data_IF_082996268077
#
_entry.id   IF_082996268077
#
_cell.length_a   1.000
_cell.length_b   1.000
_cell.length_c   1.000
_cell.angle_alpha   90.00
_cell.angle_beta   90.00
_cell.angle_gamma   90.00
#
_symmetry.space_group_name_H-M   'P 1'
#
loop_
_entity.id
_entity.type
_entity.pdbx_description
1 polymer ?
#
# COMPACT_ATOMS: atom_id res chain seq x y z
N UNK A 1 -16.22 11.44 -0.98
CA UNK A 1 -16.06 9.98 -1.05
C UNK A 1 -14.03 10.58 -1.70
N UNK A 2 -13.07 9.27 -1.25
CA UNK A 2 -11.93 9.23 -1.55
C UNK A 2 -11.66 7.93 -2.35
N UNK A 3 -11.16 7.54 -3.76
CA UNK A 3 -10.39 6.63 -3.80
C UNK A 3 -9.53 6.29 -3.26
N UNK A 4 -9.44 4.77 -2.66
CA UNK A 4 -7.92 3.86 -2.27
C UNK A 4 -8.30 2.76 -3.17
N UNK A 5 -6.74 2.93 -3.76
CA UNK A 5 -6.29 1.55 -3.99
C UNK A 5 -5.23 0.68 -3.62
N UNK A 6 -5.28 -0.20 -3.45
CA UNK A 6 -4.19 -1.15 -2.64
C UNK A 6 -4.68 -1.17 -1.23
N UNK A 7 -5.94 -0.82 -0.62
CA UNK A 7 -6.48 -0.30 0.47
C UNK A 7 -6.63 -1.73 1.50
N UNK A 8 -6.47 -2.93 0.86
CA UNK A 8 -6.50 -4.30 1.82
C UNK A 8 -5.40 -4.91 2.14
N UNK A 9 -4.00 -4.05 1.67
CA UNK A 9 -2.73 -4.34 1.39
C UNK A 9 -2.50 -3.79 3.06
N UNK A 10 -0.95 -3.71 3.81
CA UNK A 10 -0.40 -3.27 4.90
C UNK A 10 -0.92 -2.12 5.19
N UNK A 11 0.02 -0.96 4.32
CA UNK A 11 0.13 0.26 4.29
C UNK A 11 -1.42 0.83 3.94
N UNK A 12 -1.99 0.76 2.97
CA UNK A 12 -3.39 1.06 2.47
C UNK A 12 -4.41 0.43 3.59
N UNK A 13 -4.33 -0.78 4.81
CA UNK A 13 -5.60 -1.10 5.47
C UNK A 13 -5.10 0.24 6.34
N UNK A 14 -4.24 0.05 6.79
CA UNK A 14 -3.73 0.80 7.84
C UNK A 14 -4.57 2.39 7.66
N UNK A 15 -4.48 3.04 6.66
CA UNK A 15 -4.62 4.17 6.01
C UNK A 15 -6.74 4.35 6.12
N UNK A 16 -6.62 3.19 5.58
CA UNK A 16 -8.04 3.27 5.77
C UNK A 16 -9.08 3.18 6.84
N UNK A 17 -8.48 2.18 7.95
CA UNK A 17 -8.80 2.06 9.09
C UNK A 17 -8.65 3.42 9.97
N UNK A 18 -7.21 3.98 9.70
CA UNK A 18 -7.11 5.28 10.24
C UNK A 18 -8.37 6.82 9.74
N UNK A 19 -8.13 6.33 8.20
CA UNK A 19 -9.55 7.39 7.77
C UNK A 19 -10.42 6.87 8.23
N UNK A 20 -11.34 6.49 8.26
CA UNK A 20 -12.70 6.18 9.00
C UNK A 20 -12.46 6.32 10.47
N UNK A 21 -11.54 6.10 11.02
CA UNK A 21 -11.76 6.34 12.34
C UNK A 21 -11.82 8.04 12.72
N UNK A 22 -11.19 9.20 12.01
CA UNK A 22 -10.52 10.61 12.15
C UNK A 22 -12.09 11.23 11.23
N UNK A 23 -12.29 10.15 10.14
CA UNK A 23 -13.37 11.04 9.22
C UNK A 23 -14.97 10.83 9.23
N UNK A 24 -15.95 11.70 8.74
CA UNK A 24 -16.84 10.56 8.43
C UNK A 24 -17.16 10.74 6.70
N UNK A 25 -16.36 11.42 5.86
CA UNK A 25 -16.40 10.99 4.58
C UNK A 25 -15.53 9.57 4.21
N UNK A 26 -16.71 8.55 3.11
CA UNK A 26 -16.61 7.56 2.34
C UNK A 26 -15.33 7.19 1.71
N UNK A 27 -14.91 5.61 1.73
CA UNK A 27 -13.79 5.48 1.14
C UNK A 27 -14.45 4.52 -0.01
N UNK A 28 -13.80 4.58 -0.93
CA UNK A 28 -14.39 3.19 -2.33
C UNK A 28 -12.63 3.03 -2.09
N UNK A 29 -12.63 1.57 -1.40
CA UNK A 29 -11.80 1.01 -1.73
C UNK A 29 -11.28 -0.24 -2.70
N UNK A 30 -10.70 -0.06 -3.51
CA UNK A 30 -10.28 -0.84 -5.04
C UNK A 30 -9.00 -1.61 -4.63
N UNK A 31 -8.86 -3.08 -4.27
CA UNK A 31 -8.07 -4.31 -4.27
C UNK A 31 -8.07 -5.21 -4.96
N UNK A 32 -7.08 -5.34 -5.51
CA UNK A 32 -6.79 -6.96 -6.56
C UNK A 32 -6.92 -7.91 -5.83
N UNK A 33 -6.63 -7.94 -4.34
CA UNK A 33 -6.34 -9.32 -2.97
C UNK A 33 -5.63 -10.45 -3.70
N UNK A 34 -4.30 -9.51 -4.65
CA UNK A 34 -2.82 -10.56 -4.67
C UNK A 34 -2.71 -11.17 -3.21
N UNK A 35 -1.40 -11.59 -3.36
CA UNK A 35 -0.76 -12.33 -2.40
C UNK A 35 -0.86 -11.52 -1.16
N UNK A 36 -0.40 -9.88 -0.98
CA UNK A 36 -0.69 -9.81 -0.01
C UNK A 36 -1.88 -8.67 0.42
N UNK A 37 -3.00 -8.80 -0.01
CA UNK A 37 -4.13 -8.23 -0.10
C UNK A 37 -4.71 -9.13 1.03
N UNK A 38 -5.12 -8.64 2.13
CA UNK A 38 -6.36 -9.26 3.01
C UNK A 38 -7.44 -8.27 3.32
N UNK A 39 -8.56 -8.63 2.98
CA UNK A 39 -9.73 -8.45 3.88
C UNK A 39 -9.97 -8.26 5.10
N UNK A 40 -9.29 -9.48 5.98
CA UNK A 40 -9.59 -9.92 7.45
C UNK A 40 -9.08 -8.40 8.18
N UNK A 41 -7.99 -7.89 7.80
CA UNK A 41 -7.62 -6.68 8.01
C UNK A 41 -8.42 -5.74 8.07
N UNK A 42 -9.47 -5.48 7.60
CA UNK A 42 -10.92 -4.81 7.45
C UNK A 42 -12.04 -5.27 7.95
N UNK A 43 -11.54 -6.07 8.92
CA UNK A 43 -12.97 -7.11 9.46
C UNK A 43 -14.22 -6.07 10.20
N UNK A 44 -13.34 -5.30 10.87
CA UNK A 44 -13.94 -4.51 11.87
C UNK A 44 -14.72 -3.09 11.10
N UNK A 45 -14.58 -3.16 9.35
CA UNK A 45 -15.80 -1.94 9.00
C UNK A 45 -16.87 -3.00 7.90
N UNK A 46 -16.48 -4.16 8.16
CA UNK A 46 -17.83 -4.97 7.57
C UNK A 46 -19.00 -4.49 7.38
N UNK A 47 -19.58 -4.24 8.42
CA UNK A 47 -20.82 -3.01 8.62
C UNK A 47 -20.67 -1.67 8.84
N UNK A 48 -19.45 -1.24 8.38
CA UNK A 48 -19.59 0.24 7.57
C UNK A 48 -19.67 0.93 6.30
N UNK A 49 -21.11 1.30 6.87
CA UNK A 49 -21.60 1.53 4.89
C UNK A 49 -20.75 2.99 4.68
N UNK A 50 -19.64 3.63 5.49
CA UNK A 50 -18.86 4.00 4.74
C UNK A 50 -17.42 3.25 3.65
N UNK A 51 -17.48 2.55 4.04
CA UNK A 51 -16.66 1.52 3.41
C UNK A 51 -17.03 0.81 2.59
N UNK A 52 -16.83 1.10 1.24
CA UNK A 52 -17.49 0.46 0.20
C UNK A 52 -16.29 -0.45 -0.96
N UNK A 53 -16.23 -1.49 -0.66
CA UNK A 53 -15.01 -2.51 -1.54
C UNK A 53 -15.22 -2.90 -2.44
N UNK A 54 -14.42 -3.07 -3.55
CA UNK A 54 -14.41 -3.51 -4.93
C UNK A 54 -13.26 -4.20 -5.01
N UNK A 55 -13.57 -5.42 -5.89
CA UNK A 55 -12.34 -6.34 -6.13
C UNK A 55 -12.19 -5.93 -7.47
N UNK A 56 -10.99 -5.42 -7.75
CA UNK A 56 -10.64 -5.25 -9.18
C UNK A 56 -9.06 -4.81 -9.34
N UNK A 57 -8.69 -5.19 -10.77
CA UNK A 57 -7.45 -4.83 -10.87
C UNK A 57 -7.31 -3.30 -11.24
N UNK A 58 -6.17 -1.97 -10.57
CA UNK A 58 -6.08 -1.32 -11.49
C UNK A 58 -5.52 -0.92 -12.98
N UNK A 59 -5.19 -2.07 -13.66
CA UNK A 59 -5.08 -2.26 -15.31
C UNK A 59 -6.42 -2.92 -15.60
N UNK A 60 -7.60 -3.13 -15.20
CA UNK A 60 -8.70 -2.46 -15.76
C UNK A 60 -9.43 -1.62 -15.63
N UNK A 61 -8.81 -0.58 -17.10
CA UNK A 61 -9.07 0.72 -17.67
C UNK A 61 -10.80 0.59 -17.67
N UNK A 62 -12.02 -0.22 -17.89
CA UNK A 62 -12.97 -0.22 -18.07
C UNK A 62 -13.88 -0.18 -16.76
N UNK A 63 -13.10 -0.73 -15.70
CA UNK A 63 -13.27 -0.97 -14.44
C UNK A 63 -13.31 0.57 -13.55
N UNK A 64 -12.10 0.98 -13.83
CA UNK A 64 -11.39 1.95 -13.36
C UNK A 64 -12.96 2.95 -13.98
N UNK A 65 -13.08 3.40 -14.95
CA UNK A 65 -14.00 4.46 -15.86
C UNK A 65 -15.39 4.35 -15.32
N UNK A 66 -15.84 2.98 -14.86
CA UNK A 66 -16.89 2.60 -14.14
C UNK A 66 -17.15 2.95 -12.86
N UNK A 67 -15.61 3.07 -12.18
CA UNK A 67 -15.81 3.43 -10.53
C UNK A 67 -15.85 5.33 -10.67
N UNK A 68 -15.37 5.46 -11.17
CA UNK A 68 -15.07 6.75 -11.18
C UNK A 68 -16.69 7.54 -11.69
N UNK A 69 -17.33 6.97 -12.75
CA UNK A 69 -18.52 7.28 -13.16
C UNK A 69 -19.49 7.52 -12.22
N UNK A 70 -19.64 6.44 -11.36
CA UNK A 70 -20.56 5.96 -10.55
C UNK A 70 -20.09 6.26 -9.07
N UNK A 71 -18.85 6.62 -8.41
CA UNK A 71 -19.05 6.93 -7.05
C UNK A 71 -18.46 8.56 -7.03
N UNK A 72 -17.67 9.10 -8.45
CA UNK A 72 -17.27 10.55 -8.46
C UNK A 72 -16.23 10.74 -7.11
N UNK A 73 -15.35 10.12 -6.85
CA UNK A 73 -14.05 10.75 -5.77
C UNK A 73 -13.91 11.52 -6.28
N UNK A 74 -13.57 12.45 -4.90
CA UNK A 74 -13.09 13.71 -5.16
C UNK A 74 -11.57 13.60 -4.91
N UNK A 75 -11.26 12.75 -4.78
CA UNK A 75 -9.68 12.69 -4.68
C UNK A 75 -9.32 10.87 -4.38
N UNK A 76 -7.96 10.74 -5.25
CA UNK A 76 -7.41 9.03 -4.98
C UNK A 76 -6.14 9.37 -4.67
N UNK A 77 -6.09 8.29 -3.48
CA UNK A 77 -4.88 7.51 -2.55
C UNK A 77 -4.21 6.35 -3.75
N UNK A 78 -3.67 6.19 -4.01
CA UNK A 78 -2.36 5.73 -4.57
C UNK A 78 -1.92 4.54 -3.95
N UNK A 79 -2.23 3.56 -3.18
CA UNK A 79 -0.84 2.30 -2.54
C UNK A 79 -1.12 1.18 -3.53
N UNK A 80 -2.03 0.96 -4.24
CA UNK A 80 -1.82 -0.50 -5.40
C UNK A 80 -0.43 -0.60 -6.33
N UNK A 81 0.18 -1.48 -5.68
CA UNK A 81 1.56 -1.94 -5.92
C UNK A 81 2.13 -3.48 -5.96
N UNK A 82 2.71 -3.80 -6.76
CA UNK A 82 3.77 -4.97 -6.04
C UNK A 82 4.79 -4.13 -5.47
N UNK A 83 5.28 -4.63 -4.31
CA UNK A 83 5.47 -4.56 -3.19
C UNK A 83 7.11 -5.04 -2.86
N UNK A 84 7.26 -6.21 -3.32
CA UNK A 84 8.22 -7.20 -2.75
C UNK A 84 9.78 -7.22 -3.58
N UNK A 85 10.47 -6.90 -2.79
CA UNK A 85 11.83 -6.63 -3.69
C UNK A 85 12.28 -8.19 -4.17
N UNK A 86 12.29 -9.58 -3.06
CA UNK A 86 12.92 -10.69 -3.58
C UNK A 86 12.17 -11.17 -5.21
N UNK A 87 10.59 -10.87 -4.68
CA UNK A 87 9.82 -10.98 -6.01
C UNK A 87 9.97 -10.80 -7.20
N UNK A 88 10.52 -8.86 -7.02
CA UNK A 88 10.69 -8.27 -8.57
C UNK A 88 12.16 -8.90 -9.29
N UNK A 89 12.95 -9.18 -8.63
CA UNK A 89 13.90 -10.01 -8.75
C UNK A 89 13.70 -11.56 -9.15
N UNK A 90 13.09 -12.09 -9.08
CA UNK A 90 12.35 -13.29 -9.46
C UNK A 90 11.31 -13.20 -11.06
N UNK A 91 10.53 -12.57 -10.54
CA UNK A 91 9.10 -12.11 -12.23
C UNK A 91 8.87 -10.18 -12.37
N UNK A 92 9.79 -10.09 -12.66
CA UNK A 92 9.78 -8.34 -12.87
C UNK A 92 9.21 -7.92 -13.65
N UNK A 93 8.08 -8.88 -14.51
CA UNK A 93 6.92 -8.26 -15.58
C UNK A 93 6.17 -8.10 -14.86
N UNK A 94 5.54 -8.54 -13.39
CA UNK A 94 3.88 -8.20 -12.73
C UNK A 94 4.67 -6.99 -12.41
N UNK A 95 5.74 -6.35 -11.61
CA UNK A 95 6.39 -5.18 -11.09
C UNK A 95 5.71 -3.91 -11.90
N UNK A 96 6.27 -4.46 -13.49
CA UNK A 96 5.83 -3.15 -14.89
C UNK A 96 4.73 -3.00 -15.15
N UNK A 97 3.24 -4.52 -15.00
CA UNK A 97 2.63 -4.41 -15.16
C UNK A 97 1.63 -3.40 -13.93
N UNK A 98 1.87 -4.05 -13.08
CA UNK A 98 0.67 -3.80 -11.50
C UNK A 98 1.35 -2.15 -11.90
N UNK A 99 2.65 -1.70 -10.93
CA UNK A 99 3.63 -0.32 -10.91
C UNK A 99 3.17 0.63 -12.26
N UNK A 100 3.33 0.30 -13.43
CA UNK A 100 3.52 1.34 -14.32
C UNK A 100 2.18 1.07 -15.14
N UNK A 101 2.40 0.19 -15.73
CA UNK A 101 0.87 -0.10 -16.56
C UNK A 101 -0.88 0.40 -16.15
N UNK A 102 -0.66 -0.25 -14.61
CA UNK A 102 -1.67 0.32 -13.88
C UNK A 102 -1.66 1.35 -13.06
N UNK A 103 -0.43 2.03 -12.33
CA UNK A 103 -0.05 3.56 -12.81
C UNK A 103 -0.82 4.54 -13.99
N UNK A 104 -0.23 3.92 -14.85
CA UNK A 104 -0.54 4.76 -16.06
C UNK A 104 -2.65 4.72 -16.22
N UNK A 105 -2.74 3.69 -16.49
CA UNK A 105 -4.67 3.32 -16.12
C UNK A 105 -5.63 4.20 -15.28
N UNK A 106 -4.76 4.39 -14.50
CA UNK A 106 -5.01 5.15 -12.93
C UNK A 106 -5.87 6.87 -13.14
N UNK A 107 -3.82 6.78 -13.80
CA UNK A 107 -3.77 8.24 -14.03
C UNK A 107 -4.93 8.96 -15.33
N UNK A 108 -5.11 8.03 -15.99
CA UNK A 108 -6.15 8.23 -17.85
C UNK A 108 -7.20 8.19 -16.93
N UNK A 109 -7.87 7.24 -16.29
CA UNK A 109 -9.02 7.41 -15.59
C UNK A 109 -8.98 8.69 -14.85
N UNK A 110 -8.49 9.02 -13.79
CA UNK A 110 -8.47 10.24 -13.19
C UNK A 110 -8.49 11.39 -13.89
N UNK A 111 -7.52 11.35 -14.69
CA UNK A 111 -7.89 12.89 -15.93
C UNK A 111 -9.28 13.04 -16.35
N UNK A 112 -9.51 11.74 -17.07
CA UNK A 112 -10.78 11.51 -17.49
C UNK A 112 -12.29 12.06 -16.91
N UNK A 113 -11.87 11.82 -15.38
CA UNK A 113 -12.73 12.15 -14.85
C UNK A 113 -12.70 13.80 -14.07
N UNK A 114 -11.70 14.09 -14.02
CA UNK A 114 -11.26 15.41 -13.35
C UNK A 114 -11.40 16.37 -14.27
N UNK A 115 -11.23 16.01 -15.83
CA UNK A 115 -11.94 16.98 -16.81
C UNK A 115 -13.24 17.41 -16.79
N UNK A 116 -13.79 16.28 -16.34
CA UNK A 116 -15.99 16.59 -15.92
C UNK A 116 -15.70 17.43 -14.82
N UNK A 117 -15.39 17.56 -13.83
CA UNK A 117 -15.64 18.21 -12.90
C UNK A 117 -15.62 19.62 -13.05
N UNK A 118 -16.57 20.70 -11.90
CA UNK A 118 -16.44 22.26 -11.87
C UNK A 118 -14.70 22.32 -11.75
N UNK A 119 -14.69 24.35 -11.76
CA UNK A 119 -13.39 24.60 -11.81
C UNK A 119 -13.43 24.63 -10.13
N UNK A 120 -13.88 24.22 -9.06
CA UNK A 120 -13.94 24.86 -7.61
C UNK A 120 -14.11 23.04 -7.46
N UNK A 121 -14.64 21.78 -8.04
CA UNK A 121 -14.14 20.66 -7.90
C UNK A 121 -12.56 20.10 -7.85
N UNK A 122 -12.86 20.75 -9.27
CA UNK A 122 -10.98 20.78 -10.07
C UNK A 122 -9.83 21.25 -8.69
N UNK A 123 -10.27 22.61 -7.93
CA UNK A 123 -9.58 22.58 -7.59
C UNK A 123 -8.81 22.14 -6.14
N UNK A 124 -9.89 21.50 -5.49
CA UNK A 124 -9.88 20.64 -4.64
C UNK A 124 -9.78 19.47 -4.68
N UNK A 125 -9.71 18.75 -6.00
CA UNK A 125 -9.10 17.59 -6.14
C UNK A 125 -7.72 17.22 -5.85
N UNK A 126 -7.65 15.52 -5.44
CA UNK A 126 -5.65 15.51 -5.85
C UNK A 126 -5.63 14.20 -5.87
N UNK A 127 -4.76 13.94 -6.66
CA UNK A 127 -4.03 12.55 -6.69
C UNK A 127 -3.62 12.10 -5.59
N UNK A 128 -3.31 11.60 -5.13
CA UNK A 128 -1.90 11.33 -4.02
C UNK A 128 -1.34 10.02 -4.37
N UNK A 129 -0.20 10.20 -5.29
CA UNK A 129 0.59 8.78 -5.02
C UNK A 129 1.77 8.52 -4.10
N UNK A 130 1.72 7.44 -3.33
CA UNK A 130 1.99 6.80 -2.78
C UNK A 130 3.42 5.71 -3.20
N UNK A 131 4.75 6.44 -2.96
CA UNK A 131 5.65 5.97 -3.52
C UNK A 131 7.12 5.48 -2.25
N UNK A 132 8.31 5.10 -2.33
CA UNK A 132 9.34 4.55 -1.56
C UNK A 132 10.67 5.46 -1.88
N UNK A 133 11.29 5.44 -0.62
CA UNK A 133 12.87 6.17 -0.74
C UNK A 133 13.34 5.17 -1.32
N UNK A 134 13.67 3.89 -1.81
CA UNK A 134 13.78 3.08 -2.48
C UNK A 134 14.33 3.67 -4.10
N UNK A 135 13.61 4.88 -4.73
CA UNK A 135 13.57 5.50 -5.98
C UNK A 135 14.97 6.11 -5.97
N UNK A 136 15.44 6.77 -4.87
CA UNK A 136 17.07 7.12 -4.87
C UNK A 136 17.96 6.39 -4.86
N UNK A 137 18.05 5.39 -4.84
CA UNK A 137 19.18 4.67 -4.78
C UNK A 137 20.12 4.05 -3.27
N UNK A 138 20.90 3.59 -3.36
CA UNK A 138 21.84 3.61 -1.88
C UNK A 138 23.04 4.72 -1.70
N UNK A 139 23.08 4.79 -0.13
CA UNK A 139 23.62 5.61 0.46
C UNK A 139 24.70 4.74 1.04
N UNK A 140 26.04 5.26 1.07
CA UNK A 140 26.80 5.07 1.86
C UNK A 140 27.10 5.54 3.52
N UNK A 141 27.69 4.88 3.85
CA UNK A 141 27.40 5.17 5.48
C UNK A 141 27.50 6.61 6.07
N UNK A 142 28.26 7.53 5.19
CA UNK A 142 28.38 8.67 5.16
C UNK A 142 27.88 9.79 5.10
N UNK A 143 26.75 9.17 3.87
CA UNK A 143 26.00 10.52 2.95
C UNK A 143 24.84 11.05 3.70
N UNK A 144 24.92 12.42 3.43
CA UNK A 144 23.05 12.84 4.04
C UNK A 144 22.59 11.92 3.97
N UNK A 145 21.08 11.90 4.51
CA UNK A 145 19.64 11.51 3.80
C UNK A 145 19.11 12.08 2.68
N UNK A 146 18.44 11.67 2.07
CA UNK A 146 17.63 11.60 0.81
C UNK A 146 16.99 12.86 1.03
N UNK A 147 17.41 13.96 0.12
CA UNK A 147 15.74 15.01 0.29
C UNK A 147 15.34 14.90 -1.46
N UNK A 148 13.88 14.93 -1.43
CA UNK A 148 13.04 15.51 -2.38
C UNK A 148 13.92 16.04 -3.85
N UNK A 149 15.13 16.79 -3.13
CA UNK A 149 15.96 17.24 -4.63
C UNK A 149 16.80 16.26 -5.39
N UNK A 150 16.86 15.06 -4.68
CA UNK A 150 17.89 14.02 -5.38
C UNK A 150 17.58 13.51 -6.50
N UNK A 151 18.47 12.40 -7.36
CA UNK A 151 18.07 12.35 -8.79
C UNK A 151 17.75 10.54 -8.11
N UNK A 152 16.67 10.11 -8.78
CA UNK A 152 16.26 8.53 -8.86
C UNK A 152 17.59 7.64 -9.25
N UNK A 153 18.08 6.76 -8.20
CA UNK A 153 18.95 5.71 -9.30
C UNK A 153 18.56 4.19 -8.57
N UNK A 154 17.22 3.92 -8.85
CA UNK A 154 16.84 2.54 -8.08
C UNK A 154 17.62 1.48 -8.90
N UNK A 155 18.17 0.27 -7.73
CA UNK A 155 18.55 -0.89 -8.00
C UNK A 155 17.87 -2.12 -8.22
N UNK A 156 17.05 -1.90 -8.24
CA UNK A 156 16.06 -3.20 -8.40
C UNK A 156 15.03 -3.05 -8.73
N UNK A 157 14.38 -4.24 -10.00
CA UNK A 157 13.38 -4.05 -10.60
C UNK A 157 12.00 -3.49 -9.93
N UNK A 158 11.57 -4.05 -8.64
CA UNK A 158 10.58 -2.88 -8.39
C UNK A 158 11.35 -1.50 -7.86
N UNK A 159 12.03 -0.76 -7.33
CA UNK A 159 12.74 0.38 -7.02
C UNK A 159 12.15 1.14 -8.30
N UNK A 160 12.91 0.50 -9.34
CA UNK A 160 12.92 1.38 -10.64
C UNK A 160 11.64 0.93 -11.80
N UNK A 161 10.73 0.24 -11.05
CA UNK A 161 9.18 0.32 -11.92
C UNK A 161 8.26 1.79 -10.86
N UNK A 162 8.81 1.91 -9.21
CA UNK A 162 8.07 2.88 -8.56
C UNK A 162 8.53 4.10 -9.17
N UNK A 163 10.02 3.84 -9.39
CA UNK A 163 10.46 5.50 -9.90
C UNK A 163 9.82 6.03 -11.21
N UNK A 164 9.52 4.81 -12.06
CA UNK A 164 8.95 4.99 -13.89
C UNK A 164 7.51 5.30 -12.96
N UNK A 165 6.52 4.88 -12.25
CA UNK A 165 5.49 5.36 -11.57
C UNK A 165 5.19 6.84 -11.40
N UNK A 166 6.86 7.13 -10.90
CA UNK A 166 6.26 9.14 -10.06
C UNK A 166 6.91 9.31 -11.39
N UNK A 167 7.49 9.29 -12.37
CA UNK A 167 7.76 9.99 -13.01
C UNK A 167 6.67 10.00 -14.32
N UNK A 168 5.76 8.93 -14.27
CA UNK A 168 4.23 9.34 -15.02
C UNK A 168 3.37 10.04 -14.25
N UNK A 169 3.14 10.05 -12.40
CA UNK A 169 2.58 10.79 -12.69
C UNK A 169 2.82 12.26 -12.36
N UNK A 170 4.36 12.46 -12.13
CA UNK A 170 5.06 13.61 -12.39
C UNK A 170 4.62 14.41 -13.72
N UNK A 171 4.54 13.58 -15.05
CA UNK A 171 4.30 14.32 -15.74
C UNK A 171 2.69 14.53 -16.34
N UNK A 172 1.90 13.61 -15.73
CA UNK A 172 0.94 14.20 -16.13
C UNK A 172 0.18 15.77 -15.15
N UNK A 173 1.11 15.52 -13.82
CA UNK A 173 0.70 17.14 -13.72
C UNK A 173 1.48 18.08 -14.61
N UNK A 174 2.92 17.79 -14.82
CA UNK A 174 3.01 19.37 -16.21
C UNK A 174 2.41 18.99 -17.11
N UNK A 175 2.10 17.91 -17.92
CA UNK A 175 1.83 17.89 -19.21
C UNK A 175 0.76 18.38 -19.61
N UNK A 176 -0.70 17.87 -18.25
CA UNK A 176 -1.77 18.15 -18.26
C UNK A 176 -2.89 19.16 -17.00
N UNK A 177 -2.09 19.18 -16.39
CA UNK A 177 -2.56 20.17 -15.31
C UNK A 177 -3.31 19.20 -14.02
N UNK A 178 -3.01 18.11 -14.10
CA UNK A 178 -3.63 17.42 -13.01
C UNK A 178 -2.96 17.71 -11.41
N UNK A 179 -4.01 17.70 -10.05
CA UNK A 179 -3.26 18.22 -9.04
C UNK A 179 -2.89 16.96 -8.65
N UNK A 180 -1.39 16.65 -8.35
CA UNK A 180 -0.85 15.38 -8.21
C UNK A 180 -0.17 15.44 -6.95
N UNK A 181 0.10 14.50 -6.24
CA UNK A 181 0.98 15.32 -4.78
C UNK A 181 1.32 13.62 -4.82
N UNK A 182 2.91 13.53 -4.51
CA UNK A 182 3.65 12.46 -4.18
C UNK A 182 4.60 12.20 -2.95
N UNK A 183 4.50 10.96 -1.97
CA UNK A 183 4.68 11.07 -1.08
C UNK A 183 6.34 9.62 -1.24
N UNK A 184 6.84 9.87 -0.81
CA UNK A 184 8.55 9.05 -0.52
C UNK A 184 8.50 8.69 0.66
N UNK A 185 8.04 7.47 0.67
CA UNK A 185 8.31 6.64 2.47
C UNK A 185 9.48 5.76 2.95
N UNK A 186 9.73 5.88 3.87
CA UNK A 186 11.06 4.83 4.58
C UNK A 186 10.36 3.67 4.93
N UNK A 187 11.12 2.78 5.33
CA UNK A 187 10.92 1.39 5.58
C UNK A 187 9.38 1.40 6.45
N UNK A 188 8.47 0.95 6.52
CA UNK A 188 7.34 0.89 7.41
C UNK A 188 7.28 -0.36 7.77
N UNK A 189 6.48 -0.35 8.84
CA UNK A 189 6.32 -1.28 10.19
C UNK A 189 5.19 -1.36 11.39
N UNK A 190 4.51 -2.21 11.60
CA UNK A 190 3.29 -1.88 12.26
C UNK A 190 2.33 -3.21 12.42
N UNK A 191 1.24 -3.02 12.71
CA UNK A 191 -0.02 -3.96 12.66
C UNK A 191 -0.41 -4.24 11.35
N UNK A 192 -0.45 -5.74 11.00
CA UNK A 192 -0.97 -6.58 9.58
C UNK A 192 0.25 -6.26 8.74
N UNK A 193 1.82 -5.72 9.49
CA UNK A 193 2.66 -6.13 8.38
C UNK A 193 2.52 -7.52 8.11
N UNK A 194 2.55 -7.93 6.53
CA UNK A 194 2.84 -9.33 5.97
C UNK A 194 4.09 -10.24 6.50
N UNK A 195 3.90 -10.99 6.92
CA UNK A 195 4.55 -12.38 7.57
C UNK A 195 6.23 -12.98 6.48
N UNK A 196 6.44 -12.03 5.41
CA UNK A 196 7.31 -12.30 4.76
C UNK A 196 8.44 -11.28 4.86
N UNK A 197 8.07 -10.18 5.08
CA UNK A 197 9.08 -9.01 5.55
C UNK A 197 9.47 -8.89 6.96
N UNK A 198 10.76 -8.22 7.16
CA UNK A 198 12.08 -8.35 8.32
C UNK A 198 10.96 -8.45 9.82
N UNK A 199 10.63 -7.72 10.02
CA UNK A 199 9.92 -7.27 11.56
C UNK A 199 8.83 -8.55 12.00
N UNK A 200 7.98 -8.67 10.85
CA UNK A 200 7.09 -9.36 11.46
C UNK A 200 7.49 -10.94 11.62
N UNK A 201 8.31 -11.35 9.75
CA UNK A 201 9.13 -13.14 9.65
C UNK A 201 10.04 -13.33 10.97
N UNK A 202 10.77 -12.17 11.46
CA UNK A 202 11.40 -12.61 12.78
C UNK A 202 10.29 -12.97 13.98
N UNK A 203 9.26 -12.08 14.20
CA UNK A 203 8.17 -12.38 15.61
C UNK A 203 7.89 -13.72 15.61
N UNK A 204 7.30 -14.01 14.39
CA UNK A 204 6.18 -14.88 13.84
C UNK A 204 7.35 -16.22 13.52
N UNK A 205 8.41 -16.43 13.36
CA UNK A 205 9.77 -17.43 13.38
C UNK A 205 10.02 -17.68 15.13
N UNK A 206 10.78 -16.95 15.55
CA UNK A 206 11.01 -16.83 16.64
C UNK A 206 9.75 -17.47 18.27
N UNK A 207 8.48 -17.20 17.52
CA UNK A 207 7.56 -17.61 18.30
C UNK A 207 7.10 -19.34 17.80
N UNK A 208 7.93 -19.62 16.77
CA UNK A 208 7.33 -20.93 16.00
C UNK A 208 9.11 -21.72 16.09
N UNK A 209 10.03 -21.11 17.24
CA UNK A 209 11.28 -21.87 17.79
C UNK A 209 11.92 -21.95 15.87
N UNK A 210 11.96 -21.20 15.44
CA UNK A 210 12.27 -21.77 13.62
C UNK A 210 13.55 -20.02 13.58
N UNK A 211 14.78 -20.74 12.58
CA UNK A 211 15.47 -19.73 12.63
C UNK A 211 15.33 -18.37 12.10
N UNK A 212 15.94 -17.28 12.14
CA UNK A 212 15.56 -15.99 12.41
C UNK A 212 16.85 -15.65 11.31
N UNK A 213 16.27 -15.64 9.67
CA UNK A 213 17.56 -15.20 8.96
C UNK A 213 18.05 -14.03 8.49
N UNK A 214 19.21 -13.89 8.73
CA UNK A 214 20.11 -12.36 8.74
C UNK A 214 20.83 -12.35 7.42
N UNK A 215 20.45 -11.54 6.82
CA UNK A 215 20.73 -11.68 5.49
C UNK A 215 22.06 -10.92 5.16
N UNK A 216 23.83 -11.61 4.97
CA UNK A 216 24.98 -11.21 4.77
C UNK A 216 25.18 -10.64 6.26
N UNK A 217 25.95 -9.82 6.97
CA UNK A 217 26.13 -9.27 7.91
C UNK A 217 25.35 -8.72 8.70
N UNK A 218 24.04 -8.79 7.87
CA UNK A 218 22.76 -7.70 9.23
C UNK A 218 23.25 -6.42 9.14
N UNK A 219 24.09 -5.63 8.92
CA UNK A 219 24.52 -4.62 8.50
C UNK A 219 24.16 -3.46 7.52
N UNK A 220 22.96 -3.74 6.92
CA UNK A 220 22.32 -2.89 6.25
C UNK A 220 21.14 -2.20 7.11
N UNK A 221 21.20 -0.60 6.97
CA UNK A 221 20.49 0.24 7.61
C UNK A 221 19.20 0.79 6.38
N UNK A 222 18.23 0.97 7.36
CA UNK A 222 16.91 1.37 7.35
C UNK A 222 16.43 2.66 8.34
N UNK A 223 15.88 3.32 7.83
CA UNK A 223 15.36 4.00 8.23
C UNK A 223 13.88 3.54 8.56
N UNK A 224 13.30 3.49 10.09
CA UNK A 224 12.15 2.60 10.16
C UNK A 224 10.59 3.68 10.50
N UNK A 225 9.91 3.51 9.80
CA UNK A 225 8.22 4.71 9.89
C UNK A 225 7.16 3.77 10.55
N UNK A 226 7.03 4.21 11.77
CA UNK A 226 5.26 3.06 12.05
C UNK A 226 4.58 3.45 11.22
N UNK A 227 3.84 2.44 10.65
CA UNK A 227 2.63 3.04 9.94
C UNK A 227 1.25 3.59 10.27
N UNK A 228 0.94 3.43 11.31
CA UNK A 228 0.42 4.57 11.57
C UNK A 228 0.60 6.18 11.72
N UNK A 229 1.77 6.12 11.86
CA UNK A 229 2.43 8.16 11.63
C UNK A 229 2.75 7.97 9.54
N UNK A 230 3.02 6.99 9.28
CA UNK A 230 3.11 6.75 7.70
C UNK A 230 1.17 7.45 7.54
N UNK A 231 0.26 6.55 8.19
CA UNK A 231 -1.12 7.22 7.50
C UNK A 231 -1.85 8.47 7.54
N UNK A 232 -1.02 9.11 9.17
CA UNK A 232 -1.24 10.49 9.40
C UNK A 232 -0.13 10.96 8.79
N UNK A 233 0.70 11.06 7.81
CA UNK A 233 1.32 11.66 6.88
C UNK A 233 0.76 12.15 5.72
N UNK A 234 -0.22 10.38 4.82
CA UNK A 234 -0.71 10.64 3.86
C UNK A 234 -1.91 11.28 4.17
N UNK A 235 -2.41 11.50 4.91
CA UNK A 235 -3.80 12.54 4.89
C UNK A 235 -3.38 14.09 5.74
N UNK A 236 -2.35 14.25 5.94
CA UNK A 236 -1.93 15.54 6.00
C UNK A 236 -1.19 15.98 4.59
N UNK A 237 -0.55 15.37 3.77
CA UNK A 237 -0.39 15.82 2.17
C UNK A 237 -1.61 15.66 1.78
N UNK A 238 -2.28 14.25 1.95
CA UNK A 238 -3.65 14.61 0.63
C UNK A 238 -4.54 15.73 1.38
N UNK A 239 -4.42 16.31 2.43
CA UNK A 239 -5.01 17.93 2.49
C UNK A 239 -4.61 18.96 2.49
N UNK A 240 -3.25 19.18 2.42
CA UNK A 240 -2.41 20.18 2.34
C UNK A 240 -1.61 20.27 2.05
N UNK A 241 -0.74 19.28 0.86
CA UNK A 241 0.44 18.76 0.34
C UNK A 241 0.06 20.19 -1.13
N UNK A 242 0.88 20.93 -1.59
CA UNK A 242 1.02 21.58 -2.94
C UNK A 242 0.96 20.71 -3.74
N UNK A 243 0.10 21.14 -4.68
CA UNK A 243 0.06 19.79 -6.15
C UNK A 243 1.40 20.11 -6.91
N UNK A 244 1.68 19.03 -7.33
CA UNK A 244 2.89 19.05 -8.51
C UNK A 244 4.36 18.25 -7.03
N UNK A 245 4.25 18.82 -6.06
CA UNK A 245 5.45 18.81 -4.90
C UNK A 245 5.34 17.00 -4.77
N UNK A 246 6.66 16.83 -3.92
CA UNK A 246 6.99 15.22 -3.34
C UNK A 246 7.18 15.33 -2.04
N UNK A 247 6.60 14.62 -0.98
CA UNK A 247 7.24 15.21 0.26
C UNK A 247 8.19 13.14 0.76
N UNK A 248 9.19 13.83 1.07
CA UNK A 248 9.50 12.23 1.55
C UNK A 248 9.13 12.09 3.59
N UNK A 249 8.89 10.94 3.80
CA UNK A 249 7.98 10.90 4.74
C UNK A 249 8.91 9.75 5.80
N UNK A 250 9.69 9.86 6.56
CA UNK A 250 10.77 9.20 7.17
C UNK A 250 10.38 9.46 8.28
N UNK A 251 10.80 8.19 9.27
CA UNK A 251 10.75 8.19 10.84
C UNK A 251 11.63 8.95 11.73
N UNK A 252 12.83 8.89 11.11
CA UNK A 252 13.98 9.76 11.58
C UNK A 252 14.63 8.12 12.56
N UNK A 253 14.91 7.11 12.57
CA UNK A 253 15.13 5.76 12.95
C UNK A 253 16.28 5.04 11.97
N UNK A 254 16.91 5.38 12.06
CA UNK A 254 18.47 4.38 11.11
C UNK A 254 18.39 3.42 12.12
N UNK A 255 18.78 2.17 11.73
CA UNK A 255 19.29 1.20 12.43
C UNK A 255 19.06 -0.47 11.54
N UNK A 256 20.36 -0.63 12.00
CA UNK A 256 21.08 -2.00 11.20
C UNK A 256 20.29 -2.85 11.45
N UNK A 257 19.91 -3.58 10.32
CA UNK A 257 18.75 -4.83 10.27
C UNK A 257 19.11 -5.79 11.61
N UNK A 258 20.49 -5.87 11.91
CA UNK A 258 20.58 -7.03 12.75
C UNK A 258 20.37 -6.70 14.34
N UNK A 259 20.30 -5.14 14.48
CA UNK A 259 20.13 -4.46 15.72
C UNK A 259 18.46 -4.76 16.07
N UNK A 260 17.58 -4.12 14.70
CA UNK A 260 15.81 -4.69 14.72
C UNK A 260 15.68 -6.14 15.24
N UNK A 261 16.88 -7.12 14.57
CA UNK A 261 16.46 -8.62 15.42
C UNK A 261 16.57 -8.60 16.55
N UNK A 262 17.72 -8.27 16.92
CA UNK A 262 17.98 -8.31 18.44
C UNK A 262 17.18 -7.61 19.09
N UNK A 263 16.50 -6.25 19.18
CA UNK A 263 15.51 -5.56 19.37
C UNK A 263 13.89 -6.84 19.83
N UNK A 264 13.57 -7.50 18.50
CA UNK A 264 12.45 -7.82 18.48
C UNK A 264 12.80 -9.46 19.50
N UNK A 265 13.87 -10.02 19.59
CA UNK A 265 13.88 -11.17 20.69
C UNK A 265 14.23 -10.07 21.77
N UNK A 266 15.15 -9.35 22.12
CA UNK A 266 14.42 -9.40 23.30
C UNK A 266 13.48 -8.80 24.13
N UNK A 267 12.17 -8.02 22.87
CA UNK A 267 10.95 -7.55 23.26
C UNK A 267 10.37 -8.78 23.53
N UNK A 268 10.60 -10.09 22.68
CA UNK A 268 9.86 -11.56 22.91
C UNK A 268 10.12 -11.79 24.38
N UNK A 269 11.64 -12.09 24.36
CA UNK A 269 12.45 -12.32 25.88
C UNK A 269 11.11 -11.88 26.95
N UNK A 270 11.34 -10.46 27.17
CA UNK A 270 10.40 -9.78 28.23
C UNK A 270 9.07 -10.28 28.25
N UNK A 271 8.47 -10.22 26.89
CA UNK A 271 6.28 -10.07 27.06
C UNK A 271 5.77 -11.25 26.70
N UNK A 272 6.95 -12.49 26.44
CA UNK A 272 6.25 -14.14 25.85
C UNK A 272 8.16 -15.01 26.10
N UNK A 273 8.45 -15.16 27.25
CA UNK A 273 9.71 -15.39 27.67
C UNK A 273 9.57 -17.30 27.31
N UNK A 274 10.37 -18.14 26.46
CA UNK A 274 10.79 -19.27 25.98
C UNK A 274 11.30 -20.11 27.05
N UNK A 275 10.94 -21.06 27.11
CA UNK A 275 12.00 -22.14 28.02
C UNK A 275 13.26 -22.70 27.79
N UNK A 276 12.98 -22.58 26.43
CA UNK A 276 14.27 -23.17 26.09
C UNK A 276 15.71 -21.83 25.98
N UNK A 277 15.48 -21.00 26.28
CA UNK A 277 16.18 -19.80 25.94
C UNK A 277 15.96 -18.45 25.58
N UNK A 278 16.88 -17.92 25.56
CA UNK A 278 16.64 -16.39 24.65
C UNK A 278 16.39 -16.90 23.48
N UNK A 279 15.23 -15.79 22.78
CA UNK A 279 14.90 -16.23 20.98
C UNK A 279 16.26 -15.41 20.38
N UNK A 280 17.52 -14.82 20.90
CA UNK A 280 18.37 -14.48 20.05
C UNK A 280 19.43 -15.81 19.73
N UNK A 281 19.43 -17.01 20.12
CA UNK A 281 19.97 -18.25 19.53
C UNK A 281 19.40 -18.57 18.20
N UNK A 282 18.72 -18.35 18.12
CA UNK A 282 17.71 -18.62 16.83
C UNK A 282 18.51 -17.67 15.47
N UNK A 283 18.87 -16.66 15.81
CA UNK A 283 19.68 -16.26 14.88
C UNK A 283 20.26 -16.66 13.85
N UNK A 284 20.23 -16.52 12.32
CA UNK A 284 21.53 -17.53 11.43
C UNK A 284 21.71 -16.70 10.54
N UNK A 285 22.38 -16.69 9.96
CA UNK A 285 23.35 -15.90 9.02
C UNK A 285 22.68 -16.39 7.67
N UNK A 286 22.53 -15.82 6.53
CA UNK A 286 22.56 -16.41 5.64
C UNK A 286 22.58 -15.62 4.01
N UNK A 287 23.03 -16.23 3.03
CA UNK A 287 23.28 -15.36 1.72
C UNK A 287 23.00 -14.22 1.69
N UNK A 288 23.16 -13.37 1.28
CA UNK A 288 22.92 -11.85 1.23
C UNK A 288 22.37 -11.68 -0.70
N UNK A 289 20.88 -11.32 -0.33
CA UNK A 289 20.84 -11.25 -1.76
C UNK A 289 21.36 -10.39 -2.61
N UNK A 290 21.58 -10.23 -4.24
CA UNK A 290 22.23 -9.24 -5.22
C UNK A 290 20.99 -8.09 -5.53
N UNK A 291 21.95 -7.13 -5.58
CA UNK A 291 21.49 -5.70 -5.64
C UNK A 291 21.04 -5.24 -4.13
N UNK A 292 21.91 -5.84 -3.03
CA UNK A 292 20.97 -5.53 -1.45
C UNK A 292 21.99 -3.89 -0.91
N UNK A 293 20.88 -3.05 -0.88
CA UNK A 293 21.29 -1.70 -1.00
C UNK A 293 21.79 -1.40 0.69
N UNK A 294 22.98 -0.98 0.99
CA UNK A 294 23.80 -0.97 2.23
C UNK A 294 22.58 0.09 2.79
N UNK A 295 22.42 1.88 2.60
CA UNK A 295 21.79 2.02 3.26
C UNK A 295 20.70 2.89 2.72
N UNK A 296 19.65 3.19 3.23
CA UNK A 296 18.18 4.22 2.72
C UNK A 296 18.01 4.89 4.74
N UNK A 297 18.07 6.22 3.78
CA UNK A 297 17.79 7.61 4.92
C UNK A 297 17.49 7.98 4.24
N UNK A 298 16.00 8.87 4.85
CA UNK A 298 15.55 10.16 4.21
C UNK A 298 15.34 11.00 4.84
N UNK A 299 15.70 12.79 4.61
CA UNK A 299 15.55 13.86 4.86
C UNK A 299 13.65 14.67 4.65
N UNK A 300 13.12 14.33 6.59
CA UNK A 300 11.75 14.40 5.81
C UNK A 300 11.33 15.84 6.46
N UNK A 301 12.51 16.92 6.73
CA UNK A 301 12.25 18.17 6.77
C UNK A 301 11.60 19.01 6.17
N UNK A 302 11.09 18.40 4.50
CA UNK A 302 10.10 19.39 3.80
C UNK A 302 8.74 18.92 4.79
N UNK A 303 8.23 18.17 4.54
CA UNK A 303 6.72 17.77 5.46
C UNK A 303 6.70 18.26 6.97
N UNK A 304 7.73 18.64 7.36
CA UNK A 304 7.85 19.07 8.41
C UNK A 304 7.55 20.68 8.52
N UNK A 305 8.82 21.36 7.67
CA UNK A 305 8.36 22.78 7.44
C UNK A 305 6.74 23.10 6.99
N UNK A 306 6.65 22.19 5.89
CA UNK A 306 5.46 22.84 4.86
C UNK A 306 4.42 22.58 5.65
N UNK A 307 3.80 21.31 6.27
CA UNK A 307 2.71 20.49 6.66
C UNK A 307 2.62 20.90 8.05
N UNK A 308 3.95 20.86 8.84
CA UNK A 308 3.70 20.37 10.26
C UNK A 308 3.86 19.43 10.87
N UNK A 309 3.42 18.25 10.10
CA UNK A 309 3.91 16.62 10.40
C UNK A 309 5.42 16.37 10.88
N UNK A 310 5.05 15.65 12.07
CA UNK A 310 6.10 14.97 12.48
C UNK A 310 5.77 13.10 12.83
N UNK A 311 6.21 12.40 12.94
CA UNK A 311 6.24 10.87 13.25
C UNK A 311 5.90 11.15 15.09
N UNK A 312 4.77 10.49 15.25
CA UNK A 312 4.78 10.79 16.74
C UNK A 312 5.36 9.33 17.48
N UNK A 313 5.30 8.22 16.42
CA UNK A 313 6.07 6.70 17.62
C UNK A 313 7.61 7.34 17.53
N UNK A 314 8.35 7.10 18.61
CA UNK A 314 10.02 6.34 18.25
C UNK A 314 9.93 4.93 17.93
N UNK A 315 11.00 4.54 17.50
CA UNK A 315 11.20 3.55 17.50
C UNK A 315 10.64 2.20 18.53
N UNK A 316 11.70 2.76 19.23
CA UNK A 316 11.66 2.09 20.97
C UNK A 316 10.38 1.65 21.26
N UNK A 317 9.15 2.85 20.65
CA UNK A 317 8.01 2.58 21.39
C UNK A 317 6.82 1.79 20.28
N UNK A 318 7.49 2.27 18.94
CA UNK A 318 6.75 1.81 17.68
C UNK A 318 6.82 0.52 17.86
N UNK A 319 7.93 -0.43 17.89
CA UNK A 319 8.24 -1.63 17.83
C UNK A 319 7.96 -2.84 19.40
N UNK A 320 7.49 -1.75 20.10
CA UNK A 320 6.59 -2.86 21.22
C UNK A 320 5.60 -2.52 20.91
N UNK A 321 4.68 -1.53 20.39
CA UNK A 321 3.35 -2.05 19.84
C UNK A 321 3.09 -2.57 18.93
N UNK A 322 4.04 -3.24 17.81
CA UNK A 322 3.90 -4.15 16.98
C UNK A 322 4.17 -5.44 17.42
N UNK A 323 5.34 -5.90 18.24
CA UNK A 323 5.68 -6.63 18.53
C UNK A 323 4.25 -7.25 19.82
N UNK A 324 3.58 -6.38 20.74
CA UNK A 324 2.03 -6.91 21.38
C UNK A 324 1.62 -6.80 20.29
N UNK A 325 1.13 -6.38 19.29
CA UNK A 325 0.09 -6.87 18.35
C UNK A 325 -0.21 -7.86 17.80
N UNK A 326 1.36 -8.48 17.22
CA UNK A 326 1.45 -9.64 16.69
C UNK A 326 0.67 -10.90 18.19
N UNK A 327 1.54 -10.81 18.98
CA UNK A 327 1.28 -11.87 20.40
C UNK A 327 -0.18 -11.46 20.49
N UNK A 328 -1.44 -10.25 20.31
CA UNK A 328 -2.57 -10.47 20.61
C UNK A 328 -3.74 -10.78 19.39
N UNK A 329 -3.06 -10.88 18.06
CA UNK A 329 -3.49 -11.25 16.85
C UNK A 329 -3.15 -12.46 16.30
N UNK A 330 -3.13 -13.48 17.28
CA UNK A 330 -2.30 -15.18 16.53
C UNK A 330 -3.20 -15.33 15.30
N UNK A 331 -4.96 -15.65 15.89
CA UNK A 331 -5.50 -15.37 14.99
C UNK A 331 -5.53 -15.06 13.36
N UNK A 332 -5.06 -14.08 13.62
CA UNK A 332 -4.84 -13.06 11.77
C UNK A 332 -3.68 -13.86 11.32
N UNK A 333 -2.36 -13.61 12.12
CA UNK A 333 -1.10 -14.75 11.71
C UNK A 333 -1.50 -15.84 11.23
N UNK A 334 -2.05 -16.30 11.74
CA UNK A 334 -2.07 -18.18 11.45
C UNK A 334 -3.14 -18.35 9.98
N UNK A 335 -3.87 -17.29 10.06
CA UNK A 335 -4.88 -17.20 8.87
C UNK A 335 -4.14 -17.35 7.57
N UNK A 336 -3.37 -15.85 7.73
CA UNK A 336 -2.43 -15.37 6.77
C UNK A 336 -0.98 -16.45 6.70
N UNK A 337 -0.52 -16.94 7.46
CA UNK A 337 0.23 -18.06 7.11
C UNK A 337 -0.01 -19.04 6.46
N UNK A 338 -1.35 -19.73 6.38
CA UNK A 338 -1.96 -20.84 6.24
C UNK A 338 -2.62 -20.05 4.63
N UNK A 339 -2.64 -19.23 4.33
CA UNK A 339 -3.92 -18.93 3.09
C UNK A 339 -4.95 -19.08 3.72
N UNK A 340 -5.36 -18.90 4.80
CA UNK A 340 -7.10 -19.66 5.15
C UNK A 340 -7.85 -18.01 4.70
N UNK A 341 -7.43 -17.13 5.17
CA UNK A 341 -7.89 -15.69 4.50
C UNK A 341 -8.90 -15.52 3.17
N UNK A 342 -7.64 -16.79 2.39
CA UNK A 342 -8.21 -16.70 0.95
C UNK A 342 -9.80 -17.37 0.86
N UNK A 343 -9.99 -18.28 1.61
CA UNK A 343 -11.19 -18.90 1.77
C UNK A 343 -12.08 -18.19 2.65
N UNK A 344 -11.58 -16.82 3.58
CA UNK A 344 -12.96 -16.11 4.82
C UNK A 344 -13.32 -15.08 3.32
N UNK A 345 -12.41 -14.99 1.89
CA UNK A 345 -12.70 -13.94 1.52
C UNK A 345 -13.61 -14.51 0.21
N UNK A 346 -13.70 -15.22 -0.01
CA UNK A 346 -14.58 -16.36 -0.63
C UNK A 346 -15.66 -16.38 0.23
N UNK A 347 -16.08 -16.76 1.11
CA UNK A 347 -16.95 -17.13 1.78
C UNK A 347 -17.88 -15.78 2.09
N UNK A 348 -17.30 -14.26 2.85
CA UNK A 348 -17.69 -13.43 3.31
C UNK A 348 -18.36 -12.68 2.41
N UNK A 349 -17.74 -12.36 0.70
CA UNK A 349 -17.73 -11.70 -0.44
C UNK A 349 -18.61 -12.48 -1.47
N UNK A 350 -18.37 -13.71 -1.99
CA UNK A 350 -19.31 -14.06 -3.05
C UNK A 350 -20.60 -14.02 -3.05
N UNK A 351 -21.67 -13.84 -1.60
CA UNK A 351 -22.85 -13.67 -1.29
C UNK A 351 -23.03 -12.10 -1.71
N UNK A 352 -22.25 -11.17 -0.84
CA UNK A 352 -22.55 -10.02 -1.67
C UNK A 352 -22.40 -9.36 -3.05
N UNK A 353 -21.79 -10.37 -3.88
CA UNK A 353 -21.73 -9.85 -5.13
C UNK A 353 -22.90 -10.43 -5.87
N UNK A 354 -23.83 -11.23 -5.28
CA UNK A 354 -24.69 -11.97 -5.45
C UNK A 354 -25.97 -10.73 -5.40
N UNK A 355 -25.81 -9.83 -4.34
CA UNK A 355 -26.85 -8.93 -3.82
C UNK A 355 -26.72 -7.90 -5.10
N UNK A 356 -26.00 -6.92 -5.83
CA UNK A 356 -25.63 -6.19 -6.60
C UNK A 356 -25.66 -6.38 -8.17
N UNK A 357 -26.24 -8.06 -8.13
CA UNK A 357 -26.64 -8.47 -9.59
C UNK A 357 -28.00 -8.45 -9.47
N UNK A 358 -28.26 -8.59 -8.68
CA UNK A 358 -29.74 -8.77 -8.44
C UNK A 358 -30.82 -7.28 -8.61
N UNK A 359 -30.23 -6.69 -7.60
CA UNK A 359 -30.42 -4.97 -8.64
C UNK A 359 -30.25 -4.35 -9.71
N UNK A 360 -29.29 -4.75 -10.37
CA UNK A 360 -29.28 -3.94 -11.56
C UNK A 360 -29.78 -4.97 -13.16
N UNK A 361 -30.50 -6.36 -12.44
CA UNK A 361 -31.38 -6.71 -13.15
C UNK A 361 -33.07 -6.45 -13.26
N UNK A 362 -33.37 -5.69 -12.29
CA UNK A 362 -34.78 -5.32 -12.55
C UNK A 362 -35.03 -4.11 -13.27
N UNK A 363 -35.77 -4.08 -14.06
CA UNK A 363 -36.79 -3.05 -15.55
C UNK A 363 -36.05 -2.83 -16.76
N UNK A 364 -35.89 -3.81 -17.29
CA UNK A 364 -36.21 -3.24 -19.08
C UNK A 364 -37.36 -4.42 -19.77
N UNK A 365 -38.75 -3.84 -19.03
CA UNK A 365 -40.29 -4.71 -19.62
C UNK A 365 -40.13 -3.23 -20.37
N UNK A 366 -40.75 -3.94 -22.17
CA UNK A 366 -41.71 -3.24 -22.51
C UNK A 366 -41.12 -2.67 -23.69
N UNK A 367 -41.20 -3.86 -24.74
CA UNK A 367 -41.33 -3.49 -26.72
C UNK A 367 -42.05 -4.61 -27.10
N UNK A 368 -42.97 -4.86 -28.33
CA UNK A 368 -43.60 -5.57 -28.68
C UNK A 368 -42.90 -6.26 -29.93
N UNK A 369 -43.02 -7.23 -30.02
CA UNK A 369 -42.29 -8.12 -30.86
C UNK A 369 -43.25 -8.12 -32.06
N UNK A 370 -43.15 -7.41 -33.21
CA UNK A 370 -43.81 -7.41 -34.25
C UNK A 370 -42.88 -8.74 -35.58
N UNK A 371 -43.82 -9.60 -35.47
CA UNK A 371 -43.58 -11.08 -35.97
C UNK A 371 -43.22 -10.51 -38.00
N UNK A 372 -42.63 -11.61 -38.53
CA UNK A 372 -42.27 -11.66 -39.68
C UNK A 372 -43.12 -11.69 -40.85
N UNK A 373 -43.28 -10.74 -41.88
CA UNK A 373 -43.74 -11.05 -43.34
C UNK A 373 -43.44 -12.07 -44.09
N UNK A 374 -43.84 -12.99 -44.45
CA UNK A 374 -43.06 -13.84 -45.34
C UNK A 374 -43.01 -13.37 -47.03
N UNK A 375 -42.20 -13.67 -47.61
CA UNK A 375 -41.47 -13.47 -49.03
C UNK A 375 -42.56 -14.01 -49.93
N UNK A 376 -42.86 -13.40 -51.08
CA UNK A 376 -43.18 -13.79 -52.35
C UNK A 376 -42.15 -13.46 -53.51
N UNK A 377 -41.52 -13.84 -54.16
CA UNK A 377 -41.10 -14.43 -55.24
C UNK A 377 -41.33 -14.12 -56.65
N UNK A 378 -40.61 -13.74 -57.11
CA UNK A 378 -40.61 -13.79 -58.68
C UNK A 378 -39.60 -12.83 -59.67
N UNK A 379 -39.37 -13.40 -60.53
CA UNK A 379 -38.12 -13.07 -61.58
C UNK A 379 -37.00 -12.64 -61.36
#
# INVERSE_FOLDING_TARGET
MILVTGGAGFIGANFVLDWLAVNAEPVLNLDALTYAGNLETLASLANDKRHVFVKGDICDRALLDRLFAEHRPRAVVHFAAESHVDRSIHGPAAFVKTNVEGTFNLLEATRAHWLTLSAAEKASFRFHHVSTDEVYGSLSKTDPPFTEKNLYEPNSPYSASKAASDHLVRAWHHTYGLPVVTTNCSNNYGPFHFPEKLIPLMIVNALAGKPLPVYGDGQQIRDWLYVKDHASAIREVLARGTPGETYNVGGWNEKPNLDIVHTVCALLDEMRPDAAGPYSRLITYVTDRPGHDRRYAIDARKIERELGWKPAETFETGIRKTVRWYLDNTDWVAHVQSGAYLNWVDTNYSERQGEIKADAVGRIDGHPTSGPRAMGGGT
#
